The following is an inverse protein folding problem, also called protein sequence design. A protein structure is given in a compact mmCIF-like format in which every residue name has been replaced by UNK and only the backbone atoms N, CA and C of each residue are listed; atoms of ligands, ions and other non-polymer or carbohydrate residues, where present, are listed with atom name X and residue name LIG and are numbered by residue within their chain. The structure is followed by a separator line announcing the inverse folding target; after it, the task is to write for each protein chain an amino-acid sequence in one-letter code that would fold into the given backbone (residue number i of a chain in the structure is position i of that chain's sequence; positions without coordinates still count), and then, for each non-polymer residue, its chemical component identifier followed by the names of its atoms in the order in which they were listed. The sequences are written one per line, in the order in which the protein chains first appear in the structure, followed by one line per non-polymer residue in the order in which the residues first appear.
data_IF_678413745039
#
_entry.id   IF_678413745039
#
_cell.length_a   1.000
_cell.length_b   1.000
_cell.length_c   1.000
_cell.angle_alpha   90.00
_cell.angle_beta   90.00
_cell.angle_gamma   90.00
#
_symmetry.space_group_name_H-M   'P 1'
#
loop_
_entity.id
_entity.type
_entity.pdbx_description
1 polymer ?
#
# COMPACT_ATOMS: atom_id res chain seq x y z
N UNK A 1 -42.73 -39.73 29.15
CA UNK A 1 -42.18 -38.04 29.22
C UNK A 1 -40.44 -39.29 28.83
N UNK A 2 -40.01 -38.61 28.07
CA UNK A 2 -38.34 -39.02 27.87
C UNK A 2 -37.26 -37.61 28.67
N UNK A 3 -36.84 -38.05 29.50
CA UNK A 3 -35.62 -37.36 30.31
C UNK A 3 -34.72 -37.38 29.49
N UNK A 4 -33.97 -37.05 28.82
CA UNK A 4 -32.84 -36.65 28.22
C UNK A 4 -31.63 -36.66 29.33
N UNK A 5 -30.54 -37.41 28.91
CA UNK A 5 -29.64 -37.62 29.44
C UNK A 5 -28.72 -36.44 29.60
N UNK A 6 -28.34 -36.28 30.77
CA UNK A 6 -27.35 -34.58 31.34
C UNK A 6 -26.21 -35.71 31.34
N UNK A 7 -24.84 -35.29 30.28
CA UNK A 7 -23.88 -36.32 29.95
C UNK A 7 -22.21 -34.96 30.21
N UNK A 8 -21.41 -35.26 31.03
CA UNK A 8 -20.16 -34.62 31.02
C UNK A 8 -20.14 -33.21 32.04
N UNK A 9 -20.13 -33.47 33.37
CA UNK A 9 -18.86 -32.38 34.08
C UNK A 9 -18.37 -33.88 35.43
N UNK A 10 -17.09 -34.19 34.43
CA UNK A 10 -16.04 -34.70 35.29
C UNK A 10 -15.19 -34.12 35.71
N UNK A 11 -15.20 -33.16 36.38
CA UNK A 11 -13.86 -32.40 37.06
C UNK A 11 -13.05 -32.97 37.48
N UNK A 12 -11.91 -33.79 36.96
CA UNK A 12 -10.84 -34.21 37.44
C UNK A 12 -9.56 -32.99 38.10
N UNK A 13 -9.78 -33.14 39.30
CA UNK A 13 -8.81 -31.86 39.58
C UNK A 13 -7.19 -32.08 39.39
N UNK A 14 -6.73 -31.75 37.97
CA UNK A 14 -5.65 -31.08 37.65
C UNK A 14 -5.67 -29.51 37.78
N UNK A 15 -5.11 -29.02 39.16
CA UNK A 15 -4.55 -27.47 39.07
C UNK A 15 -4.00 -27.29 37.85
N UNK A 16 -4.36 -27.13 36.36
CA UNK A 16 -3.76 -26.93 35.73
C UNK A 16 -3.04 -25.44 36.01
N UNK A 17 -1.97 -25.37 35.28
CA UNK A 17 -1.41 -23.77 35.10
C UNK A 17 -1.89 -22.73 34.10
N UNK A 18 -3.01 -23.51 33.35
CA UNK A 18 -3.83 -23.22 32.59
C UNK A 18 -5.21 -22.46 33.38
N UNK A 19 -5.81 -21.34 33.46
CA UNK A 19 -7.16 -20.93 33.87
C UNK A 19 -8.19 -21.58 33.69
N UNK A 20 -8.85 -21.87 34.72
CA UNK A 20 -10.04 -22.27 34.26
C UNK A 20 -10.98 -21.99 32.99
N UNK A 21 -11.32 -23.06 31.89
CA UNK A 21 -12.05 -22.57 30.77
C UNK A 21 -13.49 -23.05 30.57
N UNK A 22 -14.21 -22.16 29.69
CA UNK A 22 -15.45 -22.32 29.88
C UNK A 22 -16.01 -22.61 28.28
N UNK A 23 -16.57 -23.94 28.23
CA UNK A 23 -16.87 -24.07 26.89
C UNK A 23 -18.24 -24.41 26.61
N UNK A 24 -18.53 -23.27 25.07
CA UNK A 24 -20.08 -23.15 25.13
C UNK A 24 -19.78 -24.01 23.31
N UNK A 25 -21.16 -24.99 23.60
CA UNK A 25 -21.60 -25.29 21.91
C UNK A 25 -22.60 -24.29 21.43
N UNK A 26 -22.56 -24.14 20.37
CA UNK A 26 -23.71 -22.84 19.54
C UNK A 26 -24.18 -23.25 18.31
N UNK A 27 -24.91 -25.00 18.59
CA UNK A 27 -25.77 -25.61 17.67
C UNK A 27 -26.83 -24.76 17.08
N UNK A 28 -27.36 -23.76 16.00
CA UNK A 28 -28.40 -23.27 15.96
C UNK A 28 -29.32 -22.65 17.36
N UNK A 29 -28.14 -21.71 17.74
CA UNK A 29 -28.35 -20.88 19.56
C UNK A 29 -28.41 -19.53 18.90
N UNK A 30 -29.23 -18.82 19.90
CA UNK A 30 -28.94 -17.32 19.97
C UNK A 30 -28.36 -16.62 21.11
N UNK A 31 -27.77 -15.92 21.21
CA UNK A 31 -26.62 -15.45 22.62
C UNK A 31 -27.68 -15.17 23.43
N UNK A 32 -28.78 -14.76 23.82
CA UNK A 32 -29.60 -14.66 24.76
C UNK A 32 -29.95 -16.37 25.42
N UNK A 33 -29.76 -16.94 24.58
CA UNK A 33 -29.81 -18.93 25.36
C UNK A 33 -28.65 -18.81 26.08
N UNK A 34 -27.52 -18.10 25.62
CA UNK A 34 -26.34 -18.60 26.37
C UNK A 34 -25.70 -17.51 27.31
N UNK A 35 -26.64 -16.33 27.44
CA UNK A 35 -25.71 -15.21 28.06
C UNK A 35 -25.52 -15.30 29.46
N UNK A 36 -26.16 -15.85 30.22
CA UNK A 36 -26.56 -16.22 31.65
C UNK A 36 -25.22 -16.95 32.32
N UNK A 37 -24.81 -18.40 31.13
CA UNK A 37 -23.96 -18.85 31.46
C UNK A 37 -22.46 -18.48 31.08
N UNK A 38 -22.69 -17.34 29.69
CA UNK A 38 -21.14 -16.64 29.70
C UNK A 38 -20.73 -15.70 30.83
N UNK A 39 -21.60 -14.71 31.17
CA UNK A 39 -21.87 -14.04 31.81
C UNK A 39 -21.40 -14.49 33.70
N UNK A 40 -21.26 -15.72 33.98
CA UNK A 40 -21.18 -16.31 35.29
C UNK A 40 -19.82 -17.06 34.77
N UNK A 41 -19.47 -17.85 33.91
CA UNK A 41 -18.20 -18.10 33.76
C UNK A 41 -17.43 -16.87 34.00
N UNK A 42 -17.46 -15.31 33.30
CA UNK A 42 -16.47 -14.17 33.35
C UNK A 42 -17.05 -14.08 34.66
N UNK A 43 -17.88 -14.14 35.66
CA UNK A 43 -17.48 -13.62 36.66
C UNK A 43 -16.75 -14.41 37.40
N UNK A 44 -16.20 -15.83 37.36
CA UNK A 44 -15.24 -16.79 37.77
C UNK A 44 -13.54 -16.12 37.50
N UNK A 45 -13.82 -15.56 36.37
CA UNK A 45 -12.09 -15.28 35.59
C UNK A 45 -12.06 -16.31 34.66
N UNK A 46 -13.29 -17.19 34.11
CA UNK A 46 -12.41 -18.32 33.35
C UNK A 46 -12.61 -17.62 32.07
N UNK A 47 -12.24 -17.94 31.27
CA UNK A 47 -11.16 -18.27 29.82
C UNK A 47 -13.36 -18.30 29.21
N UNK A 48 -13.93 -17.58 28.39
CA UNK A 48 -14.68 -18.16 27.36
C UNK A 48 -14.31 -18.63 25.86
N UNK A 49 -15.33 -20.14 25.73
CA UNK A 49 -14.91 -20.37 24.57
C UNK A 49 -16.09 -20.69 23.65
N UNK A 50 -16.54 -20.30 22.88
CA UNK A 50 -17.52 -20.30 22.12
C UNK A 50 -17.26 -21.69 20.72
N UNK A 51 -17.79 -22.53 19.86
CA UNK A 51 -17.27 -23.21 19.47
C UNK A 51 -18.45 -23.69 18.61
N UNK A 52 -18.79 -22.93 17.67
CA UNK A 52 -20.01 -23.14 16.37
C UNK A 52 -19.50 -24.23 15.53
N UNK A 53 -20.31 -25.04 15.44
CA UNK A 53 -20.46 -26.59 14.44
C UNK A 53 -20.57 -26.36 12.98
N UNK A 54 -19.94 -26.94 12.18
CA UNK A 54 -20.01 -27.03 10.71
C UNK A 54 -21.49 -27.17 10.61
N UNK A 55 -22.27 -26.59 9.81
CA UNK A 55 -23.26 -25.92 9.19
C UNK A 55 -24.71 -25.66 10.61
N UNK A 56 -24.05 -24.27 11.71
CA UNK A 56 -24.55 -23.66 11.97
C UNK A 56 -25.06 -22.68 11.95
N UNK A 57 -25.78 -21.92 12.88
CA UNK A 57 -26.13 -20.30 12.84
C UNK A 57 -25.95 -19.83 13.66
N UNK A 58 -25.26 -19.49 14.41
CA UNK A 58 -25.12 -18.45 15.64
C UNK A 58 -25.85 -17.41 15.29
N UNK A 59 -26.86 -16.59 16.29
CA UNK A 59 -27.46 -15.57 16.08
C UNK A 59 -27.19 -14.62 17.25
N UNK A 60 -26.68 -13.27 16.90
CA UNK A 60 -26.07 -12.77 18.05
C UNK A 60 -27.01 -11.40 18.12
N UNK A 61 -28.44 -11.77 19.21
CA UNK A 61 -29.59 -11.12 19.20
C UNK A 61 -29.16 -9.94 20.43
N UNK A 62 -28.25 -10.36 21.21
CA UNK A 62 -28.10 -9.71 22.33
C UNK A 62 -26.69 -9.51 22.15
N UNK A 63 -26.03 -8.27 22.51
CA UNK A 63 -24.74 -7.76 22.25
C UNK A 63 -23.63 -8.97 23.34
N UNK A 64 -22.57 -9.33 23.37
CA UNK A 64 -22.29 -10.34 24.09
C UNK A 64 -20.53 -10.07 23.65
N UNK A 65 -19.64 -10.76 24.61
CA UNK A 65 -18.32 -10.33 24.84
C UNK A 65 -17.78 -11.14 25.19
N UNK A 66 -17.04 -12.46 24.18
CA UNK A 66 -16.05 -13.63 24.01
C UNK A 66 -14.79 -13.86 24.32
N UNK A 67 -14.13 -14.71 25.03
CA UNK A 67 -12.21 -14.22 24.66
C UNK A 67 -11.91 -14.77 23.32
N UNK A 68 -12.48 -16.48 23.31
CA UNK A 68 -11.72 -17.32 22.14
C UNK A 68 -13.81 -17.41 21.34
N UNK A 69 -13.70 -17.68 20.03
CA UNK A 69 -14.70 -18.31 18.69
C UNK A 69 -13.66 -19.15 18.31
N UNK A 70 -14.37 -20.57 18.06
CA UNK A 70 -13.54 -21.61 17.55
C UNK A 70 -14.91 -22.09 16.45
N UNK A 71 -14.22 -22.18 15.17
CA UNK A 71 -15.59 -22.95 14.40
C UNK A 71 -14.89 -23.94 14.05
N UNK A 72 -15.64 -25.24 13.64
CA UNK A 72 -15.77 -26.80 13.37
C UNK A 72 -16.28 -27.62 14.26
N UNK A 73 -16.22 -28.62 13.58
CA UNK A 73 -17.16 -29.67 14.38
C UNK A 73 -16.26 -31.06 14.79
N UNK A 74 -15.16 -31.14 14.33
CA UNK A 74 -14.44 -32.43 14.75
C UNK A 74 -14.92 -33.68 13.83
N UNK A 75 -15.78 -33.31 13.37
CA UNK A 75 -16.69 -34.73 12.41
C UNK A 75 -16.43 -34.16 10.37
N UNK A 76 -16.61 -35.38 9.96
CA UNK A 76 -16.11 -35.68 8.54
C UNK A 76 -16.05 -34.76 7.91
N UNK A 77 -17.21 -33.94 7.74
CA UNK A 77 -17.69 -32.70 6.46
C UNK A 77 -17.49 -31.19 7.11
N UNK A 78 -16.30 -30.85 6.30
CA UNK A 78 -16.20 -29.18 6.03
C UNK A 78 -17.25 -28.85 5.50
N UNK A 79 -18.43 -27.74 6.43
CA UNK A 79 -19.16 -27.40 6.04
C UNK A 79 -19.37 -25.97 6.51
N UNK A 80 -20.02 -24.89 5.63
CA UNK A 80 -19.98 -23.30 6.12
C UNK A 80 -20.31 -23.01 7.82
N UNK A 81 -19.71 -22.91 8.55
CA UNK A 81 -20.62 -21.65 9.43
C UNK A 81 -20.93 -20.40 9.11
N UNK A 82 -21.91 -19.72 10.26
CA UNK A 82 -22.29 -18.76 9.60
C UNK A 82 -22.76 -17.82 11.49
N UNK A 83 -22.23 -16.80 11.15
CA UNK A 83 -22.97 -15.72 12.46
C UNK A 83 -23.65 -14.64 11.98
N UNK A 84 -24.88 -14.65 12.47
CA UNK A 84 -26.02 -13.44 12.23
C UNK A 84 -26.01 -12.94 12.97
N UNK A 85 -25.65 -10.98 13.67
CA UNK A 85 -25.46 -9.78 14.06
C UNK A 85 -26.89 -9.13 13.67
N UNK A 86 -27.20 -8.90 14.71
CA UNK A 86 -28.75 -8.72 14.54
C UNK A 86 -28.57 -7.30 14.65
N UNK A 87 -29.21 -6.33 14.18
CA UNK A 87 -29.25 -4.77 14.18
C UNK A 87 -29.35 -4.40 15.54
N UNK A 88 -27.91 -3.11 15.92
CA UNK A 88 -28.13 -2.58 17.19
C UNK A 88 -27.11 -3.29 18.05
N UNK A 89 -26.65 -5.01 17.78
CA UNK A 89 -25.98 -5.13 18.67
C UNK A 89 -24.77 -5.89 18.33
N UNK A 90 -23.57 -6.08 19.36
CA UNK A 90 -22.36 -6.16 19.20
C UNK A 90 -22.17 -7.42 19.42
N UNK A 91 -21.28 -8.10 18.65
CA UNK A 91 -20.46 -9.33 18.21
C UNK A 91 -18.56 -9.14 18.91
N UNK A 92 -18.46 -9.24 19.86
CA UNK A 92 -17.03 -9.32 20.35
C UNK A 92 -16.11 -9.84 20.70
N UNK A 93 -15.00 -9.84 20.17
CA UNK A 93 -14.46 -11.74 20.24
C UNK A 93 -12.89 -11.42 20.98
N UNK A 94 -12.35 -12.09 22.19
CA UNK A 94 -10.71 -11.88 21.73
C UNK A 94 -9.80 -12.28 20.47
N UNK A 95 -10.24 -13.72 20.45
CA UNK A 95 -9.50 -14.10 19.22
C UNK A 95 -10.60 -15.56 18.93
N UNK A 96 -10.24 -15.59 17.01
CA UNK A 96 -10.62 -16.26 15.85
C UNK A 96 -9.69 -17.94 16.27
N UNK A 97 -9.97 -18.67 16.46
CA UNK A 97 -9.57 -19.77 16.91
C UNK A 97 -9.56 -20.90 15.92
N UNK A 98 -9.54 -22.31 15.31
CA UNK A 98 -9.84 -23.06 14.79
C UNK A 98 -10.17 -24.70 15.75
N UNK A 99 -10.19 -25.68 15.28
CA UNK A 99 -10.75 -26.68 15.59
C UNK A 99 -9.32 -27.46 14.90
N UNK A 100 -8.55 -27.75 15.37
CA UNK A 100 -7.01 -28.29 14.95
C UNK A 100 -6.84 -29.43 14.03
N UNK A 101 -8.38 -30.62 14.52
CA UNK A 101 -8.80 -31.22 13.44
C UNK A 101 -9.49 -31.67 12.17
N UNK A 102 -10.16 -30.20 12.26
CA UNK A 102 -11.38 -30.29 10.84
C UNK A 102 -12.40 -28.44 10.94
N UNK A 103 -11.48 -27.80 9.89
CA UNK A 103 -11.74 -26.06 10.29
C UNK A 103 -13.11 -26.55 9.58
N UNK A 104 -14.08 -25.30 9.43
CA UNK A 104 -14.91 -24.38 9.20
C UNK A 104 -14.44 -24.18 7.56
N UNK A 105 -14.79 -25.01 6.01
CA UNK A 105 -14.49 -24.40 5.39
C UNK A 105 -14.68 -23.03 4.79
N UNK A 106 -15.83 -22.41 5.37
CA UNK A 106 -16.24 -20.88 5.30
C UNK A 106 -16.78 -20.58 6.26
N UNK A 107 -16.70 -19.36 6.68
CA UNK A 107 -16.96 -18.28 8.05
C UNK A 107 -17.69 -17.39 7.67
N UNK A 108 -18.79 -17.36 7.98
CA UNK A 108 -19.44 -16.29 7.51
C UNK A 108 -20.36 -15.55 8.35
N UNK A 109 -19.43 -13.76 8.99
CA UNK A 109 -20.01 -13.24 9.66
C UNK A 109 -21.11 -12.17 8.61
N UNK A 110 -22.71 -11.82 8.98
CA UNK A 110 -23.62 -11.16 8.42
C UNK A 110 -24.38 -10.28 9.44
N UNK A 111 -25.01 -9.83 8.64
CA UNK A 111 -26.28 -8.98 9.59
C UNK A 111 -25.68 -7.42 9.65
N UNK A 112 -26.80 -6.55 10.40
CA UNK A 112 -26.71 -5.36 10.21
C UNK A 112 -25.85 -4.85 11.64
N UNK A 113 -25.39 -5.81 12.84
CA UNK A 113 -25.25 -5.42 13.62
C UNK A 113 -23.55 -5.30 13.79
N UNK A 114 -22.60 -4.75 15.07
CA UNK A 114 -21.25 -4.49 14.65
C UNK A 114 -20.25 -5.68 15.34
N UNK A 115 -19.43 -5.89 13.99
CA UNK A 115 -18.09 -7.15 15.05
C UNK A 115 -16.82 -6.34 15.31
N UNK A 116 -16.82 -6.95 16.36
CA UNK A 116 -15.48 -6.28 17.10
C UNK A 116 -14.54 -7.13 17.58
N UNK A 117 -13.01 -6.73 17.56
CA UNK A 117 -12.24 -7.85 17.88
C UNK A 117 -11.62 -6.78 19.63
N UNK A 118 -11.54 -7.57 20.66
CA UNK A 118 -11.05 -6.89 22.09
C UNK A 118 -9.42 -6.70 22.04
N UNK A 119 -8.87 -7.77 21.05
CA UNK A 119 -7.25 -7.80 21.24
C UNK A 119 -7.11 -6.42 20.59
N UNK A 120 -5.83 -6.15 20.47
CA UNK A 120 -4.34 -5.73 19.41
C UNK A 120 -4.49 -6.54 17.91
N UNK A 121 -4.75 -7.34 17.91
CA UNK A 121 -4.52 -8.18 16.87
C UNK A 121 -5.26 -9.32 16.70
N UNK A 122 -5.70 -9.33 15.13
CA UNK A 122 -6.78 -10.65 14.71
C UNK A 122 -5.45 -11.34 14.15
N UNK A 123 -5.43 -12.49 13.94
CA UNK A 123 -4.70 -13.62 13.43
C UNK A 123 -5.79 -14.59 12.74
N UNK A 124 -5.65 -14.49 11.38
CA UNK A 124 -5.99 -15.57 10.58
C UNK A 124 -4.99 -16.37 10.40
N UNK A 125 -5.06 -17.59 10.56
CA UNK A 125 -3.39 -18.57 10.56
C UNK A 125 -4.35 -19.98 11.17
N UNK A 126 -4.06 -20.89 10.19
CA UNK A 126 -4.00 -22.26 10.74
C UNK A 126 -3.40 -22.49 12.40
N UNK A 127 -4.33 -22.97 13.66
CA UNK A 127 -3.70 -23.11 14.88
C UNK A 127 -3.39 -24.72 14.28
N UNK A 128 -1.69 -24.62 14.77
CA UNK A 128 -1.39 -26.07 15.34
C UNK A 128 -0.03 -26.46 15.13
N UNK A 129 0.68 -26.75 16.10
CA UNK A 129 2.18 -27.39 15.91
C UNK A 129 2.22 -28.94 15.19
N UNK A 130 0.75 -29.63 15.14
CA UNK A 130 0.97 -30.61 14.34
C UNK A 130 -0.26 -30.95 13.06
N UNK A 131 -0.21 -30.02 12.18
CA UNK A 131 -0.82 -29.89 11.07
C UNK A 131 0.13 -30.83 10.40
N UNK A 132 0.13 -32.14 9.69
CA UNK A 132 0.55 -32.66 8.57
C UNK A 132 0.93 -31.90 7.68
N UNK A 133 2.11 -31.73 6.90
CA UNK A 133 2.20 -30.50 5.49
C UNK A 133 1.83 -31.10 4.57
N UNK A 134 0.78 -31.91 4.55
CA UNK A 134 -0.19 -32.42 3.11
C UNK A 134 -1.38 -31.72 3.37
N UNK A 135 -1.45 -30.30 2.48
CA UNK A 135 -2.23 -29.98 2.03
C UNK A 135 -3.45 -29.67 3.00
N UNK A 136 -3.31 -28.27 3.93
CA UNK A 136 -4.31 -27.76 5.20
C UNK A 136 -4.90 -26.68 3.81
N UNK A 137 -6.51 -27.46 3.60
CA UNK A 137 -7.65 -26.51 2.89
C UNK A 137 -7.69 -25.53 3.17
N UNK A 138 -7.85 -24.44 1.79
CA UNK A 138 -8.22 -23.00 2.16
C UNK A 138 -9.31 -22.80 3.01
N UNK A 139 -9.37 -21.66 3.97
CA UNK A 139 -10.56 -21.41 4.76
C UNK A 139 -11.27 -19.75 4.51
N UNK A 140 -12.05 -19.72 4.46
CA UNK A 140 -12.58 -18.30 3.57
C UNK A 140 -13.33 -17.43 4.89
N UNK A 141 -13.21 -16.48 5.16
CA UNK A 141 -13.34 -15.48 6.26
C UNK A 141 -14.38 -14.43 5.48
N UNK A 142 -15.85 -14.40 5.37
CA UNK A 142 -16.35 -13.31 5.08
C UNK A 142 -16.59 -12.58 5.70
N UNK A 143 -16.57 -11.23 5.85
CA UNK A 143 -17.53 -10.36 6.89
C UNK A 143 -18.24 -9.64 5.90
N UNK A 144 -19.34 -10.00 5.69
CA UNK A 144 -20.64 -9.71 4.95
C UNK A 144 -21.83 -8.27 5.54
N UNK A 145 -20.73 -7.97 6.84
CA UNK A 145 -21.78 -7.13 7.40
C UNK A 145 -22.68 -5.83 6.96
N UNK A 146 -23.82 -5.55 6.97
CA UNK A 146 -24.34 -4.07 6.73
C UNK A 146 -23.49 -3.06 7.80
N UNK A 147 -23.29 -3.66 8.87
CA UNK A 147 -23.05 -2.84 10.37
C UNK A 147 -21.36 -2.77 10.35
N UNK A 148 -20.51 -1.95 11.20
CA UNK A 148 -19.29 -1.40 11.52
C UNK A 148 -18.27 -2.91 11.89
N UNK A 149 -17.47 -3.26 10.92
CA UNK A 149 -16.26 -3.74 10.82
C UNK A 149 -14.95 -2.52 11.60
N UNK A 150 -14.60 -3.02 12.86
CA UNK A 150 -13.65 -1.85 13.27
C UNK A 150 -12.43 -2.20 13.50
N UNK A 151 -11.95 -2.15 12.29
CA UNK A 151 -10.41 -2.35 12.45
C UNK A 151 -8.91 -1.68 12.97
N UNK A 152 -9.47 -0.50 14.16
CA UNK A 152 -8.71 0.63 14.23
C UNK A 152 -7.92 0.15 15.67
N UNK A 153 -6.23 0.80 15.44
CA UNK A 153 -5.38 0.07 15.80
C UNK A 153 -5.25 -1.34 15.78
N UNK A 154 -5.84 -2.05 15.38
CA UNK A 154 -5.24 -3.04 15.04
C UNK A 154 -4.43 -4.00 14.37
N UNK A 155 -3.93 -5.27 14.58
CA UNK A 155 -2.71 -6.14 13.90
C UNK A 155 -3.43 -7.21 13.19
N UNK A 156 -3.68 -7.25 11.99
CA UNK A 156 -4.17 -8.07 11.11
C UNK A 156 -3.04 -9.01 10.68
N UNK A 157 -3.01 -10.21 10.88
CA UNK A 157 -2.21 -11.14 10.58
C UNK A 157 -2.99 -12.35 10.02
N UNK A 158 -2.47 -13.00 7.95
CA UNK A 158 -2.96 -13.45 7.58
C UNK A 158 -1.98 -14.62 7.03
N UNK A 159 -2.09 -15.96 7.01
CA UNK A 159 -1.29 -17.02 6.83
C UNK A 159 -2.01 -17.91 6.01
N UNK A 160 -0.75 -18.91 5.63
CA UNK A 160 -1.30 -20.40 5.44
C UNK A 160 -2.68 -20.63 4.59
N UNK A 161 -2.53 -20.11 3.31
CA UNK A 161 -3.94 -20.37 2.58
C UNK A 161 -5.03 -19.78 2.61
N UNK A 162 -5.09 -18.90 3.86
CA UNK A 162 -6.31 -18.22 4.28
C UNK A 162 -6.81 -16.95 3.51
N UNK A 163 -8.10 -17.58 3.00
CA UNK A 163 -8.97 -15.57 2.62
C UNK A 163 -9.87 -15.34 3.23
N UNK A 164 -9.41 -13.67 3.26
CA UNK A 164 -10.32 -13.48 4.38
C UNK A 164 -10.94 -11.91 3.35
N UNK A 165 -11.77 -11.65 3.41
CA UNK A 165 -12.95 -10.82 2.86
C UNK A 165 -13.84 -10.07 4.07
N UNK A 166 -13.41 -8.50 4.02
CA UNK A 166 -14.08 -7.59 4.77
C UNK A 166 -15.14 -6.46 4.34
N UNK A 167 -16.33 -6.69 3.59
CA UNK A 167 -17.05 -5.73 3.32
C UNK A 167 -17.35 -4.76 4.81
N UNK A 168 -17.61 -3.55 3.68
CA UNK A 168 -17.84 -2.39 4.60
C UNK A 168 -17.14 -1.93 6.09
N UNK A 169 -15.89 -2.16 6.09
CA UNK A 169 -14.57 -2.30 6.68
C UNK A 169 -14.89 -0.51 6.88
N UNK A 170 -14.59 0.05 8.93
CA UNK A 170 -14.37 1.09 9.07
C UNK A 170 -12.85 1.15 9.46
N UNK A 171 -12.19 2.02 9.15
CA UNK A 171 -10.65 2.26 9.68
C UNK A 171 -10.80 3.48 10.54
N UNK A 172 -11.00 3.73 11.49
CA UNK A 172 -10.91 5.39 12.01
C UNK A 172 -9.61 5.91 11.80
N UNK A 173 -9.40 7.06 11.48
CA UNK A 173 -8.76 7.84 10.80
C UNK A 173 -7.49 7.77 11.78
N UNK A 174 -6.37 8.13 11.72
CA UNK A 174 -4.89 8.26 12.51
C UNK A 174 -4.81 7.30 13.09
N UNK A 175 -5.64 6.15 13.40
CA UNK A 175 -4.75 5.04 14.58
C UNK A 175 -3.92 3.97 13.84
N UNK A 176 -4.43 3.75 12.86
CA UNK A 176 -3.88 2.66 11.45
C UNK A 176 -3.94 1.19 11.53
N UNK A 177 -4.17 0.74 10.93
CA UNK A 177 -4.32 -1.10 10.89
C UNK A 177 -2.86 -1.46 10.46
N UNK A 178 -2.19 -1.99 11.55
CA UNK A 178 -0.90 -3.30 11.24
C UNK A 178 -1.34 -4.38 10.47
N UNK A 179 -0.70 -4.91 9.24
CA UNK A 179 -0.86 -5.80 8.57
C UNK A 179 0.52 -6.60 7.99
N UNK A 180 0.50 -7.58 8.28
CA UNK A 180 1.42 -8.86 7.74
C UNK A 180 0.54 -10.40 7.58
N UNK A 181 0.84 -10.61 5.90
CA UNK A 181 0.58 -11.36 5.12
C UNK A 181 1.81 -12.42 4.71
N UNK A 182 1.57 -13.84 4.65
CA UNK A 182 2.51 -14.91 4.11
C UNK A 182 1.46 -15.96 3.83
N UNK A 183 2.25 -17.24 2.78
CA UNK A 183 1.77 -18.04 2.06
C UNK A 183 0.70 -17.61 0.74
N UNK A 184 0.05 -18.39 0.09
CA UNK A 184 -0.77 -17.88 -0.69
C UNK A 184 -2.00 -17.45 -0.15
N UNK A 185 -2.25 -16.20 0.40
CA UNK A 185 -2.94 -16.35 1.29
C UNK A 185 -3.96 -14.81 1.06
N UNK A 186 -5.03 -14.23 0.81
CA UNK A 186 -5.71 -12.83 0.44
C UNK A 186 -6.11 -12.66 1.76
N UNK A 187 -6.25 -11.15 1.11
CA UNK A 187 -6.98 -9.90 1.93
C UNK A 187 -7.95 -9.24 0.88
N UNK A 188 -9.09 -9.22 1.08
CA UNK A 188 -9.79 -8.07 0.82
C UNK A 188 -10.58 -7.18 1.63
N UNK A 189 -10.51 -5.73 1.19
CA UNK A 189 -11.06 -4.86 2.33
C UNK A 189 -11.73 -3.83 1.76
N UNK A 190 -12.95 -4.26 1.46
CA UNK A 190 -13.83 -2.98 1.04
C UNK A 190 -14.27 -2.02 1.89
N UNK A 191 -14.14 -0.81 1.20
CA UNK A 191 -14.69 0.30 2.27
C UNK A 191 -16.37 0.73 2.07
N UNK A 192 -17.10 0.81 3.13
CA UNK A 192 -18.62 0.94 2.70
C UNK A 192 -18.99 2.21 2.89
N UNK A 193 -18.06 2.89 3.54
CA UNK A 193 -18.33 4.06 3.80
C UNK A 193 -17.38 5.33 3.05
N UNK A 194 -17.72 6.70 2.82
CA UNK A 194 -17.20 7.70 2.66
C UNK A 194 -15.38 7.95 3.03
N UNK A 195 -14.83 7.38 4.54
CA UNK A 195 -13.83 7.57 4.91
C UNK A 195 -12.67 6.97 4.00
N UNK A 196 -11.57 7.35 4.67
CA UNK A 196 -9.85 6.87 3.59
C UNK A 196 -9.78 5.48 4.93
N UNK A 197 -9.74 4.53 3.79
CA UNK A 197 -8.62 3.27 4.70
C UNK A 197 -7.31 3.45 4.73
N UNK A 198 -6.90 3.21 6.03
CA UNK A 198 -5.94 3.42 6.64
C UNK A 198 -4.77 2.13 7.49
N UNK A 199 -3.99 2.02 6.61
CA UNK A 199 -2.78 0.75 6.97
C UNK A 199 -1.80 1.12 7.17
N UNK A 200 -0.49 0.45 8.38
CA UNK A 200 0.54 0.96 8.21
C UNK A 200 0.62 -0.18 8.59
N UNK A 201 2.83 -0.08 8.19
CA UNK A 201 3.41 -1.21 8.69
C UNK A 201 3.07 -2.40 7.98
N UNK A 202 2.36 -2.30 6.69
CA UNK A 202 2.25 -3.47 5.79
C UNK A 202 3.48 -4.63 5.81
N UNK A 203 3.50 -5.64 6.00
CA UNK A 203 4.49 -6.78 5.56
C UNK A 203 3.89 -8.23 4.54
N UNK A 204 4.04 -8.15 3.49
CA UNK A 204 3.73 -8.81 2.12
C UNK A 204 4.57 -10.05 2.37
N UNK A 205 4.51 -11.39 2.33
CA UNK A 205 5.29 -12.03 1.61
C UNK A 205 5.16 -13.20 0.59
N UNK A 206 5.71 -14.12 0.14
CA UNK A 206 5.24 -15.11 -0.59
C UNK A 206 4.19 -14.93 -1.93
N UNK A 207 3.16 -15.54 -2.16
CA UNK A 207 2.27 -15.17 -3.11
C UNK A 207 1.14 -14.64 -2.19
N UNK A 208 0.97 -13.56 -1.40
CA UNK A 208 0.00 -13.03 -0.78
C UNK A 208 -0.17 -12.12 -1.39
N UNK A 209 -2.03 -11.51 -1.35
CA UNK A 209 -2.84 -11.31 -2.21
C UNK A 209 -3.53 -10.09 -0.88
N UNK A 210 -2.95 -8.65 -1.43
CA UNK A 210 -3.64 -7.68 -0.57
C UNK A 210 -4.67 -6.55 -1.25
N UNK A 211 -5.72 -6.63 -1.21
CA UNK A 211 -6.83 -5.50 -2.01
C UNK A 211 -7.46 -4.86 -1.27
N UNK A 212 -7.65 -3.65 -1.62
CA UNK A 212 -7.95 -2.71 -1.06
C UNK A 212 -8.93 -1.67 -2.11
N UNK A 213 -10.39 -2.00 -1.83
CA UNK A 213 -11.55 -1.13 -2.56
C UNK A 213 -12.34 0.30 -1.65
N UNK A 214 -11.46 1.39 -2.05
CA UNK A 214 -11.71 2.76 -1.86
C UNK A 214 -11.25 3.75 -2.57
N UNK A 215 -12.24 4.85 -2.32
CA UNK A 215 -11.68 5.81 -3.24
C UNK A 215 -10.34 6.56 -2.62
N UNK A 216 -10.14 6.62 -1.42
CA UNK A 216 -9.16 7.19 -0.52
C UNK A 216 -8.05 6.09 -0.11
N UNK A 217 -7.65 6.19 -0.05
CA UNK A 217 -6.55 4.96 1.08
C UNK A 217 -5.12 5.72 1.78
N UNK A 218 -4.59 5.39 3.10
CA UNK A 218 -3.29 5.83 3.38
C UNK A 218 -2.77 4.70 3.78
N UNK A 219 -1.50 4.96 3.47
CA UNK A 219 -0.48 3.53 3.76
C UNK A 219 0.53 4.48 4.95
N UNK A 220 0.79 4.08 5.95
CA UNK A 220 1.88 4.51 6.69
C UNK A 220 3.42 3.73 7.48
N UNK A 221 3.96 4.27 7.63
CA UNK A 221 4.69 3.07 8.51
C UNK A 221 5.98 3.00 8.12
N UNK A 222 6.51 1.53 7.94
CA UNK A 222 7.32 1.01 7.52
C UNK A 222 6.53 0.02 6.35
N UNK A 223 6.58 -0.25 4.98
CA UNK A 223 5.69 -0.99 4.04
C UNK A 223 6.24 -1.92 3.13
N UNK A 224 6.60 -2.66 3.19
CA UNK A 224 7.26 -3.65 2.55
C UNK A 224 6.54 -5.25 1.45
N UNK A 225 6.28 -4.97 0.59
CA UNK A 225 5.43 -5.75 -0.41
C UNK A 225 6.93 -6.79 -1.41
N UNK A 226 7.07 -7.72 -0.25
CA UNK A 226 7.87 -8.86 -1.14
C UNK A 226 7.73 -9.53 -2.38
N UNK A 227 8.97 -10.19 -3.21
CA UNK A 227 8.77 -10.55 -4.50
C UNK A 227 7.74 -11.80 -4.75
N UNK A 228 6.41 -11.32 -5.41
CA UNK A 228 5.79 -12.59 -5.68
C UNK A 228 4.44 -12.22 -5.20
N UNK A 229 4.20 -11.63 -4.17
CA UNK A 229 3.11 -11.14 -3.61
C UNK A 229 2.87 -9.87 -4.86
N UNK A 230 0.93 -9.84 -4.54
CA UNK A 230 0.30 -8.87 -5.23
C UNK A 230 -0.25 -7.92 -4.42
N UNK A 231 -1.13 -6.87 -5.08
CA UNK A 231 -1.23 -5.04 -4.36
C UNK A 231 -2.77 -4.68 -5.35
N UNK A 232 -3.55 -4.67 -5.10
CA UNK A 232 -4.65 -4.37 -5.55
C UNK A 232 -5.08 -2.87 -5.26
N UNK A 233 -5.32 -1.50 -5.31
CA UNK A 233 -6.18 -0.69 -4.86
C UNK A 233 -7.28 -0.26 -6.21
N UNK A 234 -8.55 -0.93 -5.82
CA UNK A 234 -9.55 -0.73 -6.99
C UNK A 234 -10.88 -0.18 -6.58
N UNK A 235 -11.33 0.62 -7.55
CA UNK A 235 -12.40 1.62 -7.88
C UNK A 235 -13.12 0.82 -6.99
N UNK A 236 -13.92 1.55 -6.21
CA UNK A 236 -15.68 0.92 -5.73
C UNK A 236 -16.08 1.05 -6.62
N UNK A 237 -17.12 0.23 -7.39
CA UNK A 237 -18.07 0.10 -8.54
C UNK A 237 -19.02 1.50 -8.59
N UNK A 238 -19.40 1.87 -9.85
CA UNK A 238 -19.86 2.86 -9.52
C UNK A 238 -20.06 4.72 -9.39
N UNK A 239 -18.62 4.17 -8.75
CA UNK A 239 -18.09 6.06 -8.01
C UNK A 239 -17.74 6.72 -9.00
N UNK A 240 -18.24 8.09 -9.37
CA UNK A 240 -17.10 8.56 -10.41
C UNK A 240 -15.56 9.19 -9.88
N UNK A 241 -15.30 9.22 -8.32
CA UNK A 241 -14.18 9.33 -7.43
C UNK A 241 -13.14 8.18 -8.24
N UNK A 242 -11.59 8.70 -8.79
CA UNK A 242 -10.92 8.02 -8.79
C UNK A 242 -10.06 7.71 -7.87
N UNK A 243 -9.22 6.69 -7.45
CA UNK A 243 -8.84 6.16 -6.48
C UNK A 243 -7.19 6.59 -6.16
N UNK A 244 -7.11 7.54 -5.15
CA UNK A 244 -5.87 8.32 -4.75
C UNK A 244 -5.57 7.28 -3.57
N UNK A 245 -4.16 7.20 -3.40
CA UNK A 245 -3.46 6.62 -2.02
C UNK A 245 -2.09 7.40 -1.81
N UNK A 246 -2.73 7.77 -0.31
CA UNK A 246 -1.86 8.45 0.14
C UNK A 246 -0.69 7.48 0.87
N UNK A 247 0.89 8.10 0.63
CA UNK A 247 2.03 6.99 1.24
C UNK A 247 2.72 8.31 2.46
N UNK A 248 2.57 7.61 3.51
CA UNK A 248 3.71 8.31 4.59
C UNK A 248 4.27 7.70 5.16
N UNK A 249 5.90 7.56 5.16
CA UNK A 249 6.81 7.26 5.71
C UNK A 249 7.75 6.22 4.62
N UNK A 250 7.64 5.13 4.66
CA UNK A 250 8.08 3.94 4.02
C UNK A 250 7.70 3.16 2.91
N UNK A 251 7.36 3.08 1.73
CA UNK A 251 7.31 2.24 1.08
C UNK A 251 7.92 1.29 0.30
N UNK A 252 7.85 -0.03 0.08
CA UNK A 252 8.75 -0.45 -0.46
C UNK A 252 8.28 -1.54 -1.39
N UNK A 253 8.08 -1.62 -3.34
CA UNK A 253 7.36 -2.62 -4.06
C UNK A 253 8.85 -3.33 -4.05
N UNK A 254 8.93 -4.86 -3.99
CA UNK A 254 10.13 -5.71 -4.36
C UNK A 254 9.36 -6.19 -5.97
N UNK A 255 9.81 -7.28 -6.80
CA UNK A 255 9.29 -8.18 -7.54
C UNK A 255 7.63 -8.37 -7.36
N UNK A 256 7.36 -7.07 -6.58
CA UNK A 256 5.49 -7.71 -6.70
C UNK A 256 4.85 -7.60 -8.33
N UNK A 257 4.21 -8.49 -8.04
CA UNK A 257 2.97 -8.71 -9.35
C UNK A 257 1.70 -7.65 -9.11
N UNK A 258 1.75 -6.42 -9.59
CA UNK A 258 0.51 -5.52 -9.24
C UNK A 258 0.05 -5.42 -10.31
N UNK A 259 -1.51 -5.41 -9.77
CA UNK A 259 -2.85 -4.88 -11.19
C UNK A 259 -2.80 -3.35 -11.34
N UNK A 260 -3.16 -2.84 -10.20
CA UNK A 260 -3.05 -1.49 -9.86
C UNK A 260 -3.07 -1.16 -8.73
N UNK A 261 -2.54 0.12 -8.80
CA UNK A 261 -2.12 0.49 -7.66
C UNK A 261 -2.94 1.94 -6.53
N UNK A 262 -3.00 2.78 -7.86
CA UNK A 262 -4.00 3.63 -7.37
C UNK A 262 -4.00 4.46 -8.85
N UNK A 263 -5.42 5.29 -8.86
CA UNK A 263 -5.29 6.44 -10.58
C UNK A 263 -4.18 7.80 -9.73
N UNK A 264 -4.20 7.80 -8.77
CA UNK A 264 -3.13 9.00 -8.45
C UNK A 264 -2.35 8.25 -6.73
N UNK A 265 -1.23 8.86 -6.66
CA UNK A 265 -0.05 8.40 -5.50
C UNK A 265 0.54 9.96 -4.91
N UNK A 266 0.01 10.11 -3.95
CA UNK A 266 0.63 10.63 -2.88
C UNK A 266 1.68 10.63 -2.23
N UNK A 267 2.91 11.02 -2.06
CA UNK A 267 3.82 10.75 -1.41
C UNK A 267 4.26 11.93 -0.32
N UNK A 268 3.76 11.46 0.91
CA UNK A 268 3.47 12.94 1.91
C UNK A 268 4.71 13.14 2.70
N UNK A 269 4.46 14.06 3.27
CA UNK A 269 6.31 14.86 3.73
C UNK A 269 7.04 13.71 4.65
N UNK A 270 8.37 13.73 4.06
CA UNK A 270 9.40 12.40 4.29
C UNK A 270 9.33 11.44 3.72
N UNK A 271 8.17 11.08 3.20
CA UNK A 271 7.69 9.81 2.80
C UNK A 271 8.94 8.90 1.86
N UNK A 272 9.08 8.23 1.79
CA UNK A 272 10.31 7.17 0.69
C UNK A 272 9.54 5.88 0.35
N UNK A 273 9.06 6.01 -0.95
CA UNK A 273 8.42 5.55 -2.14
C UNK A 273 10.05 4.74 -2.88
N UNK A 274 10.51 3.28 -2.59
CA UNK A 274 10.90 2.67 -3.77
C UNK A 274 10.50 1.74 -4.29
N UNK A 275 10.69 1.52 -5.74
CA UNK A 275 10.10 0.42 -6.79
C UNK A 275 11.02 -0.35 -7.21
N UNK A 276 11.53 -1.64 -7.25
CA UNK A 276 12.27 -2.82 -7.41
C UNK A 276 11.37 -3.65 -8.31
N UNK A 277 10.01 -3.45 -8.78
CA UNK A 277 9.35 -4.13 -9.61
C UNK A 277 9.20 -4.46 -10.54
N UNK A 278 8.96 -5.50 -10.93
CA UNK A 278 9.21 -5.81 -12.70
C UNK A 278 8.32 -4.67 -13.13
N UNK A 279 9.30 -4.21 -14.94
CA UNK A 279 8.34 -3.45 -15.73
C UNK A 279 7.35 -3.76 -15.89
N UNK A 280 6.39 -2.03 -15.60
CA UNK A 280 5.40 -1.94 -15.90
C UNK A 280 4.40 -2.64 -14.90
N UNK A 281 4.47 -2.83 -13.51
CA UNK A 281 3.19 -3.21 -12.47
C UNK A 281 2.83 -2.01 -12.17
N UNK A 282 3.23 -0.87 -11.52
CA UNK A 282 2.48 0.32 -11.12
C UNK A 282 2.07 1.03 -11.82
N UNK A 283 0.69 1.00 -11.57
CA UNK A 283 0.09 1.91 -12.25
C UNK A 283 -0.61 3.28 -11.33
N UNK A 284 -0.09 4.24 -11.98
CA UNK A 284 -0.32 5.52 -11.15
C UNK A 284 -0.49 6.45 -12.52
N UNK A 285 -1.34 7.06 -12.81
CA UNK A 285 -1.32 8.16 -13.64
C UNK A 285 -1.07 9.40 -13.21
N UNK A 286 -0.71 9.78 -12.01
CA UNK A 286 -0.52 10.91 -11.31
C UNK A 286 0.68 10.49 -10.24
N UNK A 287 1.76 10.68 -9.72
CA UNK A 287 2.81 10.52 -8.52
C UNK A 287 3.12 12.04 -8.19
N UNK A 288 2.20 12.16 -6.58
CA UNK A 288 2.33 13.79 -6.55
C UNK A 288 3.57 13.78 -5.29
N UNK A 289 4.33 14.27 -5.10
CA UNK A 289 5.40 14.06 -4.49
C UNK A 289 5.25 15.24 -3.55
N UNK A 290 5.35 15.27 -2.11
CA UNK A 290 5.25 16.37 -0.85
C UNK A 290 6.56 16.02 -0.21
N UNK A 291 7.19 16.95 -0.84
CA UNK A 291 9.09 16.76 0.08
C UNK A 291 9.24 15.33 0.35
N UNK A 292 9.39 14.58 -0.55
CA UNK A 292 9.00 12.75 -0.54
C UNK A 292 10.27 12.57 -1.13
N UNK A 293 11.07 11.19 -1.08
CA UNK A 293 11.69 10.76 -2.22
C UNK A 293 10.66 9.94 -2.75
N UNK A 294 11.07 9.34 -4.21
CA UNK A 294 11.15 8.78 -4.93
C UNK A 294 12.35 7.86 -5.46
N UNK A 295 12.36 6.67 -5.38
CA UNK A 295 13.86 5.29 -5.46
C UNK A 295 12.91 4.81 -6.54
N UNK A 296 14.01 4.53 -8.48
CA UNK A 296 12.93 3.62 -9.04
C UNK A 296 14.63 3.09 -9.75
N UNK A 297 14.51 1.53 -9.23
CA UNK A 297 15.36 0.97 -9.49
C UNK A 297 15.55 -0.07 -10.32
N UNK A 298 14.26 -0.21 -11.11
CA UNK A 298 13.85 -0.74 -12.25
C UNK A 298 13.34 0.14 -13.73
N UNK A 299 13.55 -0.30 -14.29
CA UNK A 299 13.36 0.19 -15.81
C UNK A 299 12.20 0.13 -15.97
N UNK A 300 11.56 1.82 -16.79
CA UNK A 300 10.03 1.70 -16.70
C UNK A 300 9.30 1.46 -15.42
N UNK A 301 9.77 1.79 -14.05
CA UNK A 301 9.34 1.55 -13.08
C UNK A 301 7.39 2.11 -13.10
N UNK A 302 6.84 2.68 -13.77
CA UNK A 302 5.85 3.35 -14.05
C UNK A 302 5.18 2.78 -15.13
N UNK A 303 4.13 2.03 -15.77
CA UNK A 303 3.26 2.25 -16.38
C UNK A 303 2.54 3.20 -16.51
N UNK A 304 2.00 4.15 -17.55
CA UNK A 304 0.99 5.37 -17.79
C UNK A 304 0.59 4.87 -18.70
N UNK A 305 -1.27 4.95 -18.65
CA UNK A 305 -1.50 4.81 -19.97
C UNK A 305 -1.39 5.66 -20.68
N UNK A 306 -1.75 4.80 -22.57
CA UNK A 306 -0.98 5.23 -23.20
C UNK A 306 -1.34 6.68 -24.35
N UNK A 307 -2.52 7.42 -23.72
CA UNK A 307 -3.34 8.66 -23.85
C UNK A 307 -3.05 10.01 -23.10
N UNK A 308 -1.93 10.90 -22.88
CA UNK A 308 -2.01 12.19 -22.92
C UNK A 308 -2.43 12.84 -21.70
N UNK A 309 -1.78 11.82 -20.53
CA UNK A 309 -1.39 12.57 -19.10
C UNK A 309 -0.02 12.24 -18.91
N UNK A 310 0.65 13.32 -17.90
CA UNK A 310 1.83 13.58 -17.37
C UNK A 310 1.98 12.17 -16.05
N UNK A 311 2.84 11.58 -16.53
CA UNK A 311 3.00 10.52 -15.43
C UNK A 311 3.57 10.98 -14.38
N UNK A 312 4.23 11.61 -14.34
CA UNK A 312 4.83 12.88 -12.55
C UNK A 312 4.41 13.59 -12.60
N UNK A 313 3.63 14.39 -11.55
CA UNK A 313 2.73 16.01 -11.35
C UNK A 313 3.39 16.26 -9.67
N UNK A 314 4.77 17.04 -9.88
CA UNK A 314 5.38 17.01 -8.43
C UNK A 314 5.20 18.44 -8.04
N UNK A 315 4.54 18.64 -6.69
CA UNK A 315 3.40 19.09 -5.76
C UNK A 315 4.65 20.52 -4.88
N UNK A 316 5.90 20.08 -4.45
CA UNK A 316 6.25 20.78 -3.51
C UNK A 316 8.12 20.38 -3.26
N UNK A 317 8.13 21.98 -2.58
CA UNK A 317 9.67 21.69 -2.45
C UNK A 317 10.02 20.22 -1.64
N UNK A 318 11.83 20.68 -2.56
CA UNK A 318 12.23 19.13 -1.18
C UNK A 318 12.49 17.84 -1.66
N UNK A 319 11.23 17.63 -2.74
CA UNK A 319 11.05 16.39 -3.32
C UNK A 319 12.31 15.79 -4.10
N UNK A 320 12.28 14.72 -3.88
CA UNK A 320 13.78 13.65 -4.55
C UNK A 320 13.24 12.73 -5.21
N UNK A 321 14.14 12.62 -6.65
CA UNK A 321 13.92 11.07 -7.40
C UNK A 321 15.14 11.06 -7.58
N UNK A 322 15.60 9.57 -7.26
CA UNK A 322 16.47 8.68 -7.78
C UNK A 322 16.57 7.69 -8.56
N UNK A 323 17.23 7.64 -9.48
CA UNK A 323 17.26 6.47 -10.72
C UNK A 323 17.94 5.32 -10.17
N UNK A 324 17.36 4.91 -9.83
CA UNK A 324 18.88 3.40 -9.71
C UNK A 324 18.56 2.30 -11.55
N UNK A 325 17.30 2.64 -12.30
CA UNK A 325 17.65 2.49 -14.06
C UNK A 325 16.86 3.19 -14.48
N UNK A 326 16.70 3.05 -15.46
CA UNK A 326 16.79 3.83 -16.65
C UNK A 326 15.06 4.07 -17.12
N UNK A 327 14.22 5.02 -17.05
CA UNK A 327 13.43 5.27 -17.05
C UNK A 327 12.50 6.43 -17.57
N UNK A 328 11.39 6.58 -18.67
CA UNK A 328 10.49 7.11 -18.99
C UNK A 328 9.61 7.32 -18.29
N UNK A 329 9.51 8.98 -18.42
CA UNK A 329 8.45 9.77 -17.38
C UNK A 329 7.21 10.26 -18.35
N UNK A 330 7.24 10.11 -19.73
CA UNK A 330 6.45 11.06 -20.12
C UNK A 330 6.17 12.66 -19.87
N UNK A 331 5.20 13.08 -19.89
CA UNK A 331 5.17 14.67 -19.27
C UNK A 331 5.60 14.55 -17.54
N UNK A 332 6.23 15.74 -17.47
CA UNK A 332 6.59 16.23 -15.58
C UNK A 332 6.02 17.55 -15.34
N UNK A 333 5.16 17.46 -14.19
CA UNK A 333 4.93 19.30 -14.26
C UNK A 333 5.48 19.60 -12.89
N UNK A 334 6.00 20.66 -12.49
CA UNK A 334 6.95 20.82 -10.93
C UNK A 334 5.58 22.01 -10.94
N UNK A 335 4.89 22.01 -9.64
CA UNK A 335 4.62 23.15 -9.49
C UNK A 335 4.69 23.97 -8.10
N UNK A 336 4.20 24.66 -7.91
CA UNK A 336 4.40 24.99 -6.52
C UNK A 336 2.98 25.07 -5.91
N UNK A 337 3.23 23.90 -4.72
CA UNK A 337 2.24 23.99 -3.56
C UNK A 337 1.83 24.41 -2.25
N UNK A 338 1.27 25.72 -2.26
CA UNK A 338 1.22 26.61 -1.29
C UNK A 338 1.84 27.85 -1.49
N UNK A 339 1.42 28.81 -0.62
CA UNK A 339 1.97 30.09 -0.79
C UNK A 339 3.15 30.93 -0.27
N UNK A 340 3.98 29.76 -0.08
CA UNK A 340 5.44 30.48 0.79
C UNK A 340 6.47 29.59 0.56
N UNK A 341 6.27 28.52 -0.34
CA UNK A 341 7.52 27.25 -0.08
C UNK A 341 8.00 27.29 -1.95
N UNK A 342 8.86 27.86 -2.16
CA UNK A 342 10.03 27.24 -3.66
C UNK A 342 9.76 26.10 -3.70
N UNK A 343 9.15 25.82 -5.06
CA UNK A 343 8.71 24.27 -5.65
C UNK A 343 10.30 23.64 -6.21
N UNK A 344 11.39 22.78 -4.98
CA UNK A 344 12.28 22.53 -5.36
C UNK A 344 12.26 20.94 -5.37
N UNK A 345 12.52 20.45 -7.11
CA UNK A 345 12.81 19.10 -6.98
C UNK A 345 14.34 18.92 -7.06
N UNK A 346 15.23 17.58 -6.52
CA UNK A 346 16.12 16.93 -6.80
C UNK A 346 15.84 15.80 -7.46
N UNK A 347 16.65 15.77 -8.45
CA UNK A 347 16.60 14.51 -9.58
C UNK A 347 17.90 14.06 -9.59
N UNK A 348 18.03 12.92 -9.24
CA UNK A 348 19.36 12.41 -9.40
C UNK A 348 19.38 11.07 -10.26
N UNK A 349 20.43 10.72 -11.46
CA UNK A 349 20.56 10.29 -12.66
C UNK A 349 21.21 8.96 -12.34
N UNK A 350 22.13 9.42 -11.30
CA UNK A 350 22.70 8.10 -10.88
C UNK A 350 23.59 6.83 -11.95
N UNK A 351 23.93 7.53 -13.12
CA UNK A 351 24.26 6.93 -14.77
C UNK A 351 23.19 6.60 -14.97
N UNK A 352 22.07 6.86 -15.04
CA UNK A 352 20.92 6.23 -15.72
C UNK A 352 20.50 7.10 -16.75
N UNK A 353 19.89 6.35 -17.56
CA UNK A 353 19.00 7.98 -18.82
C UNK A 353 16.90 8.14 -18.26
N UNK A 354 17.06 9.30 -18.37
CA UNK A 354 16.02 9.68 -18.08
C UNK A 354 15.15 10.34 -19.61
N UNK A 355 14.42 10.14 -20.01
CA UNK A 355 13.41 10.63 -21.14
C UNK A 355 12.20 11.00 -20.86
N UNK A 356 11.66 12.45 -20.98
CA UNK A 356 10.62 13.19 -20.83
C UNK A 356 10.26 13.55 -22.26
N UNK A 357 8.57 12.99 -22.33
CA UNK A 357 7.94 14.04 -23.30
C UNK A 357 8.39 15.67 -23.28
N UNK A 358 8.05 15.92 -22.05
CA UNK A 358 8.06 17.28 -21.78
C UNK A 358 8.20 17.49 -19.94
N UNK A 359 8.79 18.59 -19.77
CA UNK A 359 9.15 19.24 -18.45
C UNK A 359 8.49 20.72 -18.57
N UNK A 360 7.50 20.83 -17.97
CA UNK A 360 6.89 22.06 -17.59
C UNK A 360 7.01 22.50 -16.06
N UNK A 361 7.73 23.95 -15.87
CA UNK A 361 7.86 24.45 -14.55
C UNK A 361 6.69 25.41 -14.87
N UNK A 362 5.62 25.44 -13.69
CA UNK A 362 4.87 26.33 -13.25
C UNK A 362 4.78 27.36 -13.02
N UNK A 363 5.84 28.09 -12.23
CA UNK A 363 6.14 29.05 -11.38
C UNK A 363 7.71 29.06 -11.17
N UNK A 364 7.50 30.69 -11.44
CA UNK A 364 9.11 31.46 -11.50
C UNK A 364 10.22 31.19 -10.39
N UNK A 365 9.40 30.13 -9.28
CA UNK A 365 9.98 30.19 -8.20
C UNK A 365 10.24 28.76 -8.29
N UNK A 366 9.87 27.96 -9.17
CA UNK A 366 9.59 26.32 -8.56
C UNK A 366 11.28 25.95 -9.65
N UNK A 367 11.76 25.00 -8.86
CA UNK A 367 13.59 25.13 -9.21
C UNK A 367 14.02 23.40 -10.02
N UNK A 368 13.99 23.15 -10.99
CA UNK A 368 14.39 20.91 -10.72
C UNK A 368 16.47 21.37 -10.81
N UNK A 369 16.57 20.65 -9.73
CA UNK A 369 18.18 20.31 -9.90
C UNK A 369 18.45 19.17 -9.74
N UNK A 370 19.47 18.70 -10.89
CA UNK A 370 19.77 17.34 -11.34
C UNK A 370 21.42 17.23 -10.72
N UNK A 371 21.16 16.19 -9.98
CA UNK A 371 22.30 15.40 -9.23
C UNK A 371 23.41 14.58 -10.26
N UNK A 372 24.48 14.02 -10.33
CA UNK A 372 25.47 13.23 -10.80
C UNK A 372 24.70 13.48 -12.57
N UNK A 373 24.80 14.86 -12.71
CA UNK A 373 24.62 14.62 -14.19
C UNK A 373 25.89 14.40 -14.86
N UNK A 374 25.33 13.88 -16.30
CA UNK A 374 26.28 13.41 -17.48
C UNK A 374 25.70 13.86 -19.04
N UNK A 375 26.22 13.94 -19.73
CA UNK A 375 25.68 14.36 -21.14
C UNK A 375 25.63 13.46 -22.05
N UNK A 376 24.18 13.42 -21.97
CA UNK A 376 23.14 12.19 -23.33
C UNK A 376 22.59 11.40 -22.30
N UNK A 377 22.44 11.99 -21.03
CA UNK A 377 21.33 10.75 -20.09
C UNK A 377 20.17 11.25 -19.78
N UNK A 378 20.14 12.67 -20.11
CA UNK A 378 18.83 12.71 -20.32
C UNK A 378 18.08 13.53 -21.22
N UNK A 379 17.15 13.53 -21.75
CA UNK A 379 16.26 13.70 -23.24
C UNK A 379 15.03 14.46 -22.84
N UNK A 380 14.31 14.78 -23.49
CA UNK A 380 13.48 16.25 -23.26
C UNK A 380 13.39 16.13 -24.66
N UNK A 381 11.68 15.63 -25.22
CA UNK A 381 11.44 15.47 -27.03
C UNK A 381 11.14 17.01 -27.82
N UNK A 382 9.95 17.66 -26.12
CA UNK A 382 9.87 19.06 -26.46
C UNK A 382 10.65 20.67 -26.35
N UNK A 383 10.45 21.59 -26.71
CA UNK A 383 11.42 22.62 -26.48
C UNK A 383 11.08 22.88 -25.43
N UNK A 384 12.14 23.16 -24.08
CA UNK A 384 11.83 23.66 -22.90
C UNK A 384 11.93 25.39 -23.24
N UNK A 385 11.77 25.66 -21.69
CA UNK A 385 11.58 27.51 -21.76
C UNK A 385 13.00 27.52 -21.78
N UNK A 386 13.62 28.54 -22.29
CA UNK A 386 15.33 28.90 -21.71
C UNK A 386 15.06 30.31 -21.42
N UNK A 387 16.08 31.02 -21.14
CA UNK A 387 16.85 32.16 -20.99
C UNK A 387 16.99 32.87 -21.94
N UNK A 388 17.55 34.48 -21.64
CA UNK A 388 17.82 34.93 -23.08
C UNK A 388 19.30 34.51 -23.59
N UNK A 389 20.61 34.41 -22.44
CA UNK A 389 21.57 33.16 -23.15
C UNK A 389 21.62 31.69 -23.68
N UNK A 390 20.52 31.19 -24.20
CA UNK A 390 19.83 30.32 -24.59
C UNK A 390 19.89 28.74 -22.96
N UNK A 391 20.46 28.88 -22.33
CA UNK A 391 20.30 28.58 -21.26
C UNK A 391 19.01 27.83 -20.48
N UNK A 392 18.81 26.50 -19.89
CA UNK A 392 17.08 25.94 -19.38
C UNK A 392 16.89 27.25 -18.34
N UNK A 393 15.09 27.44 -18.48
CA UNK A 393 14.74 28.15 -17.17
C UNK A 393 14.43 27.42 -16.17
N UNK A 394 15.06 27.62 -15.35
CA UNK A 394 15.15 26.72 -13.68
C UNK A 394 15.57 25.56 -13.42
N UNK A 395 16.20 25.21 -14.33
CA UNK A 395 16.62 23.94 -14.78
C UNK A 395 18.18 23.75 -14.64
N UNK A 396 18.86 23.31 -13.79
CA UNK A 396 20.54 23.25 -13.34
C UNK A 396 20.75 21.76 -12.68
N UNK A 397 22.40 22.27 -13.20
CA UNK A 397 22.93 20.94 -12.81
C UNK A 397 23.54 21.34 -11.85
N UNK A 398 23.80 20.40 -10.35
CA UNK A 398 24.54 21.09 -8.81
C UNK A 398 25.01 19.68 -8.41
N UNK A 399 25.70 20.11 -7.88
CA UNK A 399 26.69 19.53 -6.62
C UNK A 399 26.48 19.39 -5.63
N UNK A 400 25.93 18.34 -4.37
CA UNK A 400 25.80 18.55 -3.17
C UNK A 400 26.64 18.17 -2.16
N UNK A 401 26.99 18.45 -1.35
CA UNK A 401 27.65 18.63 0.14
C UNK A 401 26.71 17.07 0.92
N UNK A 402 27.61 16.57 1.73
CA UNK A 402 27.06 15.23 2.49
C UNK A 402 25.81 15.99 3.57
N UNK A 403 25.19 17.45 3.90
CA UNK A 403 24.11 17.40 4.22
C UNK A 403 23.48 18.09 2.99
N UNK A 404 23.31 18.01 1.70
CA UNK A 404 22.46 18.41 0.74
C UNK A 404 22.34 19.21 0.41
N UNK A 405 23.53 20.23 0.92
CA UNK A 405 23.28 21.76 0.50
C UNK A 405 24.10 21.84 -1.33
N UNK A 406 23.98 22.85 -1.62
CA UNK A 406 24.34 22.93 -2.70
C UNK A 406 25.63 23.74 -2.79
N UNK A 407 26.61 22.97 -3.41
CA UNK A 407 28.20 23.25 -3.58
C UNK A 407 28.09 24.17 -4.63
N UNK A 408 28.18 23.58 -5.82
CA UNK A 408 28.08 23.87 -7.60
C UNK A 408 26.86 23.88 -8.41
N UNK A 409 26.35 25.01 -8.77
CA UNK A 409 24.89 25.21 -9.62
C UNK A 409 25.62 25.34 -11.01
N UNK A 410 25.26 24.53 -11.95
CA UNK A 410 25.71 24.47 -13.82
C UNK A 410 24.56 25.21 -14.50
N UNK A 411 24.34 25.93 -15.38
CA UNK A 411 23.39 26.11 -16.18
C UNK A 411 23.39 25.07 -17.40
N UNK A 412 22.04 24.53 -17.51
CA UNK A 412 21.95 23.82 -18.62
C UNK A 412 21.44 23.80 -19.94
N UNK A 413 21.24 23.52 -20.87
CA UNK A 413 20.82 23.74 -22.19
C UNK A 413 20.36 22.29 -22.96
N UNK A 414 19.47 22.55 -24.18
CA UNK A 414 18.95 21.56 -24.57
C UNK A 414 19.86 21.60 -26.23
N UNK A 415 19.88 20.68 -26.72
CA UNK A 415 20.51 20.47 -27.69
C UNK A 415 19.17 20.01 -29.36
N UNK A 416 19.80 20.48 -30.23
CA UNK A 416 18.95 20.40 -31.46
C UNK A 416 18.12 18.80 -31.36
N UNK A 417 18.78 17.92 -30.41
CA UNK A 417 18.11 16.36 -30.60
C UNK A 417 17.42 15.97 -29.28
N UNK A 418 17.12 17.08 -28.51
CA UNK A 418 16.52 16.85 -27.29
C UNK A 418 17.28 16.70 -25.90
N UNK A 419 18.51 16.67 -26.15
CA UNK A 419 18.86 15.89 -25.19
C UNK A 419 19.79 17.54 -24.23
N UNK A 420 19.49 16.89 -23.08
CA UNK A 420 20.49 18.17 -22.12
C UNK A 420 21.64 17.83 -22.04
N UNK A 421 22.45 19.28 -21.92
CA UNK A 421 23.73 19.07 -22.06
C UNK A 421 24.12 20.64 -21.08
N UNK A 422 25.46 20.51 -20.62
CA UNK A 422 26.13 21.21 -19.74
C UNK A 422 27.16 22.36 -20.18
N UNK A 423 27.37 22.04 -22.10
CA UNK A 423 27.82 22.84 -22.98
C UNK A 423 26.86 23.92 -23.49
N UNK A 424 27.25 25.37 -23.66
CA UNK A 424 26.40 26.00 -24.38
C UNK A 424 26.77 25.77 -25.73
N UNK A 425 25.58 25.69 -26.35
CA UNK A 425 25.48 25.42 -27.78
C UNK A 425 25.45 26.72 -28.59
N UNK A 426 26.87 26.72 -29.60
CA UNK A 426 27.22 28.21 -29.79
C UNK A 426 25.81 28.18 -31.23
N UNK A 427 25.99 29.61 -31.38
CA UNK A 427 24.64 30.13 -32.28
C UNK A 427 25.59 30.43 -33.77
N UNK A 428 24.30 29.75 -34.50
CA UNK A 428 25.14 30.24 -36.17
C UNK A 428 26.21 31.06 -36.31
N UNK A 429 26.09 31.91 -35.89
CA UNK A 429 26.62 33.46 -35.72
C UNK A 429 27.93 33.36 -34.82
N UNK A 430 28.16 32.63 -34.02
CA UNK A 430 29.53 32.46 -32.98
C UNK A 430 30.10 31.68 -34.01
N UNK A 431 29.81 30.27 -34.25
CA UNK A 431 30.06 29.28 -35.68
C UNK A 431 30.71 30.03 -36.25
N UNK A 432 30.18 31.21 -37.00
CA UNK A 432 30.52 32.03 -38.38
C UNK A 432 31.68 32.74 -38.09
N UNK A 433 31.83 33.09 -36.88
CA UNK A 433 32.68 33.98 -36.25
C UNK A 433 34.37 33.54 -36.02
N UNK A 434 33.90 32.08 -35.40
CA UNK A 434 35.10 30.77 -34.95
C UNK A 434 35.54 30.47 -36.46
N UNK A 435 34.77 30.50 -37.44
CA UNK A 435 35.38 29.50 -38.58
C UNK A 435 35.91 31.24 -39.37
N UNK A 436 35.89 32.25 -39.35
CA UNK A 436 35.96 32.72 -40.19
C UNK A 436 36.55 33.83 -39.44
N UNK A 437 37.46 33.75 -38.31
CA UNK A 437 38.47 33.87 -37.39
C UNK A 437 39.75 32.46 -37.93
N UNK A 438 39.34 31.43 -37.88
CA UNK A 438 40.23 30.18 -38.13
C UNK A 438 40.69 30.67 -39.90
N UNK A 439 39.61 30.73 -40.58
CA UNK A 439 39.63 31.10 -41.59
C UNK A 439 40.94 32.21 -42.30
N UNK A 440 40.41 33.89 -41.20
CA UNK A 440 41.37 35.16 -41.71
C UNK A 440 42.75 34.29 -41.15
N UNK A 441 43.06 33.68 -40.23
CA UNK A 441 43.97 33.07 -39.48
C UNK A 441 45.41 32.52 -40.70
N UNK A 442 44.08 31.54 -41.49
CA UNK A 442 44.77 30.96 -42.28
C UNK A 442 45.74 31.67 -43.40
N UNK A 443 44.41 32.82 -43.95
CA UNK A 443 44.73 33.49 -45.24
C UNK A 443 46.30 34.82 -45.10
N UNK A 444 45.85 34.98 -42.99
CA UNK A 444 47.47 35.50 -43.12
C UNK A 444 48.87 34.57 -43.12
N UNK A 445 48.44 33.26 -42.38
CA UNK A 445 49.48 32.53 -42.73
C UNK A 445 50.15 32.29 -43.87
N UNK A 446 48.93 32.24 -44.87
CA UNK A 446 49.72 32.26 -46.13
C UNK A 446 50.25 32.99 -47.25
N UNK A 447 50.20 33.90 -46.54
CA UNK A 447 50.35 35.58 -47.27
C UNK A 447 51.85 35.94 -46.15
N UNK A 448 52.49 35.51 -45.26
CA UNK A 448 53.61 35.39 -44.33
C UNK A 448 54.29 34.29 -44.76
N UNK A 449 54.19 33.41 -45.47
CA UNK A 449 54.87 32.52 -46.21
C UNK A 449 55.09 32.50 -47.73
#
# INVERSE_FOLDING_TARGET
MKKSLLLFALATSAVSLFGAQAWFNVNNKSVSELEADINAAKAKGDTTFLQITSSATMTVDKSVDVDTVIFGSGTSNVSPAYVQINAGQTFTVGSLGENNGRPASQITFQGDGTFAVKGSKITFAESGPNLSTTGGDAQYYYFKQAGLFDLSSKTITVKNNNYVEIDNAQIVKNTGTALTMSGTSSLVVKNGYTDQLYFKNINLSDTAYFSMYSATAMIQGTNVFNDGTCFDFLRKDGNAVLPSLSVGGNLTLNKVDVSQMAYQIFLEDNATFTSNANEASVLARHIILKKANLILNTKNAFYGEPNNAPKLSIARAGAKIILGADNDFGAMNIYKSGTNAAGTLFFTLGGNNATFTAIDIQHDDAMMYITDFMEGLLYVSSDLVKNEDDSLLNIFSVTLDASGNILTQEKLYQNASGYITAIAVPEPAEWALIFGAIAFGFVAYRRRK
#
